data_IF_344240849188
#
_entry.id   IF_344240849188
#
_cell.length_a   1.000
_cell.length_b   1.000
_cell.length_c   1.000
_cell.angle_alpha   90.00
_cell.angle_beta   90.00
_cell.angle_gamma   90.00
#
_symmetry.space_group_name_H-M   'P 1'
#
loop_
_entity.id
_entity.type
_entity.pdbx_description
1 polymer ?
#
# COMPACT_ATOMS: atom_id res chain seq x y z
N UNK A 1 8.21 10.82 47.09
CA UNK A 1 7.45 9.19 47.47
C UNK A 1 6.79 8.65 46.21
N UNK A 2 7.36 7.83 45.81
CA UNK A 2 7.18 7.09 44.24
C UNK A 2 7.96 5.85 44.73
N UNK A 3 7.43 5.15 46.16
CA UNK A 3 7.87 3.73 46.26
C UNK A 3 6.73 2.67 45.64
N UNK A 4 5.74 2.73 45.78
CA UNK A 4 4.56 2.02 45.00
C UNK A 4 4.55 1.78 43.68
N UNK A 5 4.96 0.69 43.14
CA UNK A 5 4.76 0.57 41.35
C UNK A 5 3.12 0.15 41.38
N UNK A 6 2.65 1.42 40.21
CA UNK A 6 1.23 1.29 39.84
C UNK A 6 1.20 -0.01 38.74
N UNK A 7 1.67 -0.92 38.36
CA UNK A 7 1.70 -2.12 37.83
C UNK A 7 2.81 -3.55 37.99
N UNK A 8 3.14 -4.73 38.21
CA UNK A 8 4.37 -5.04 37.98
C UNK A 8 4.88 -4.72 37.25
N UNK A 9 6.20 -4.71 37.52
CA UNK A 9 7.62 -4.04 36.46
C UNK A 9 8.75 -4.74 36.09
N UNK A 10 9.80 -5.19 35.28
CA UNK A 10 10.61 -6.02 35.10
C UNK A 10 11.29 -5.04 34.45
N UNK A 11 12.78 -5.85 34.59
CA UNK A 11 13.74 -5.36 33.16
C UNK A 11 13.87 -5.72 32.11
N UNK A 12 14.37 -4.94 31.31
CA UNK A 12 14.08 -5.15 29.89
C UNK A 12 15.30 -4.64 29.33
N UNK A 13 15.75 -5.42 28.20
CA UNK A 13 16.99 -4.82 27.34
C UNK A 13 16.09 -4.35 26.26
N UNK A 14 16.72 -3.66 25.10
CA UNK A 14 16.60 -3.62 23.81
C UNK A 14 17.73 -3.97 22.90
N UNK A 15 17.23 -4.58 21.29
CA UNK A 15 18.11 -5.20 20.94
C UNK A 15 19.56 -4.26 20.55
N UNK A 16 18.78 -3.26 19.95
CA UNK A 16 19.76 -1.72 19.80
C UNK A 16 20.43 -1.30 20.68
N UNK A 17 20.99 -2.09 22.05
CA UNK A 17 22.19 -1.32 23.25
C UNK A 17 23.41 -2.44 22.63
N UNK A 18 23.40 -3.19 21.60
CA UNK A 18 24.12 -3.90 20.93
C UNK A 18 25.38 -3.46 20.79
N UNK A 19 25.30 -2.08 19.88
CA UNK A 19 26.31 -1.24 19.46
C UNK A 19 27.29 -0.88 21.07
N UNK A 20 26.67 -0.80 22.38
CA UNK A 20 27.07 0.16 23.79
C UNK A 20 28.23 -1.24 24.28
N UNK A 21 27.99 -2.19 23.75
CA UNK A 21 28.82 -3.65 24.20
C UNK A 21 30.16 -3.65 23.21
N UNK A 22 30.12 -2.66 22.05
CA UNK A 22 31.44 -3.09 21.32
C UNK A 22 32.65 -1.86 21.57
N UNK A 23 33.99 -2.98 21.08
CA UNK A 23 34.86 -1.70 21.49
C UNK A 23 35.42 -0.73 20.58
N UNK A 24 36.10 -0.13 20.38
CA UNK A 24 36.78 1.11 20.40
C UNK A 24 37.37 1.26 18.76
N UNK A 25 37.35 0.30 18.47
CA UNK A 25 37.64 -0.09 17.33
C UNK A 25 36.79 -0.33 16.12
N UNK A 26 35.16 -0.73 16.57
CA UNK A 26 34.38 -1.00 15.50
C UNK A 26 33.57 0.24 15.38
N UNK A 27 33.16 -0.31 14.07
CA UNK A 27 32.70 0.94 12.99
C UNK A 27 31.19 0.87 12.99
N UNK A 28 30.63 2.22 14.37
CA UNK A 28 28.99 1.89 14.42
C UNK A 28 28.68 3.71 13.83
N UNK A 29 27.77 3.48 12.45
CA UNK A 29 27.05 4.59 11.92
C UNK A 29 25.58 4.60 11.92
N UNK A 30 25.09 5.45 11.27
CA UNK A 30 23.34 5.53 11.11
C UNK A 30 23.19 6.20 9.62
N UNK A 31 22.20 5.18 9.21
CA UNK A 31 21.73 5.84 7.48
C UNK A 31 20.75 6.84 7.72
N UNK A 32 20.77 8.13 7.24
CA UNK A 32 19.42 8.81 7.34
C UNK A 32 18.72 8.48 6.00
N UNK A 33 17.31 7.62 5.81
CA UNK A 33 16.76 7.65 4.69
C UNK A 33 15.71 8.59 4.72
N UNK A 34 15.61 9.95 3.63
CA UNK A 34 14.68 10.72 3.24
C UNK A 34 14.45 11.07 1.71
N UNK A 35 13.45 11.05 1.47
CA UNK A 35 12.14 10.86 2.17
C UNK A 35 11.78 9.46 2.34
N UNK A 36 10.88 9.73 3.06
CA UNK A 36 10.77 8.39 3.10
C UNK A 36 9.79 7.81 2.12
N UNK A 37 9.64 6.86 1.35
CA UNK A 37 9.40 6.14 0.17
C UNK A 37 8.59 4.98 0.54
N UNK A 38 8.95 4.29 1.67
CA UNK A 38 8.43 3.33 2.34
C UNK A 38 9.85 2.49 3.43
N UNK A 39 10.43 3.16 3.77
CA UNK A 39 11.07 3.01 4.64
C UNK A 39 11.04 2.66 6.68
N UNK A 40 9.74 3.30 6.96
CA UNK A 40 9.12 3.53 8.28
C UNK A 40 7.75 3.52 7.58
N UNK A 41 7.11 2.94 8.14
CA UNK A 41 5.61 3.03 8.10
C UNK A 41 5.05 1.76 8.82
N UNK A 42 5.01 2.15 10.20
CA UNK A 42 4.44 1.23 11.38
C UNK A 42 3.60 1.31 11.37
N UNK A 43 2.66 -0.28 11.84
CA UNK A 43 1.55 -0.07 12.21
C UNK A 43 1.16 -0.42 13.75
N UNK A 44 1.35 0.66 14.98
CA UNK A 44 1.51 0.17 15.88
C UNK A 44 0.13 1.25 17.17
N UNK A 45 -0.01 2.42 16.67
CA UNK A 45 -1.06 2.86 17.72
C UNK A 45 -2.47 2.48 17.07
N UNK A 46 -3.01 2.28 18.19
CA UNK A 46 -4.27 2.24 18.38
C UNK A 46 -5.80 3.65 17.21
N UNK A 47 -6.64 3.43 17.40
CA UNK A 47 -7.49 4.46 16.78
C UNK A 47 -7.35 5.60 17.55
N UNK A 48 -7.83 5.55 18.76
CA UNK A 48 -7.47 6.22 19.68
C UNK A 48 -6.68 7.23 20.15
N UNK A 49 -5.22 6.76 20.04
CA UNK A 49 -4.12 7.24 19.52
C UNK A 49 -3.36 8.26 18.40
N UNK A 50 -3.92 7.15 17.18
CA UNK A 50 -3.89 7.70 16.08
C UNK A 50 -4.77 9.08 15.77
N UNK A 51 -5.92 9.06 16.27
CA UNK A 51 -6.60 10.15 16.57
C UNK A 51 -5.80 11.51 17.26
N UNK A 52 -5.63 11.34 18.66
CA UNK A 52 -4.47 12.43 19.30
C UNK A 52 -3.30 12.89 18.73
N UNK A 53 -2.99 11.87 17.78
CA UNK A 53 -1.92 11.95 16.80
C UNK A 53 -2.16 12.77 15.91
N UNK A 54 -3.12 12.68 14.94
CA UNK A 54 -3.19 13.53 14.20
C UNK A 54 -3.90 15.12 14.42
N UNK A 55 -5.01 15.07 15.51
CA UNK A 55 -4.87 16.46 16.02
C UNK A 55 -3.79 17.29 16.09
N UNK A 56 -2.30 16.89 16.80
CA UNK A 56 -1.17 16.98 16.80
C UNK A 56 -0.42 17.39 15.50
N UNK A 57 -0.76 16.93 14.27
CA UNK A 57 -0.71 17.36 13.18
C UNK A 57 1.27 16.36 13.16
N UNK A 58 0.89 14.97 14.36
CA UNK A 58 2.32 14.11 14.66
C UNK A 58 1.26 12.99 13.43
N UNK A 59 2.83 12.16 13.10
CA UNK A 59 2.18 10.67 12.29
C UNK A 59 1.18 9.65 13.19
N UNK A 60 0.74 9.41 12.59
CA UNK A 60 -0.58 8.64 13.48
C UNK A 60 0.04 6.81 13.56
N UNK A 61 1.01 6.71 12.32
CA UNK A 61 1.17 4.96 12.24
C UNK A 61 0.21 4.30 12.83
N UNK A 62 -0.99 3.89 12.24
CA UNK A 62 -2.28 3.53 12.36
C UNK A 62 -2.09 2.48 11.39
N UNK A 63 -3.23 1.25 11.62
CA UNK A 63 -3.67 0.57 9.94
C UNK A 63 -3.93 1.38 9.07
N UNK A 64 -4.74 2.73 9.08
CA UNK A 64 -5.26 3.63 8.08
C UNK A 64 -3.67 4.13 7.27
N UNK A 65 -2.86 4.30 8.13
CA UNK A 65 -1.57 5.07 7.33
C UNK A 65 -0.68 3.87 6.91
N UNK A 66 -0.24 2.95 7.57
CA UNK A 66 0.30 1.50 7.30
C UNK A 66 -0.11 1.22 5.35
N UNK A 67 -1.56 1.43 5.61
CA UNK A 67 -1.90 0.73 3.99
C UNK A 67 -1.86 1.89 2.60
N UNK A 68 -2.34 3.26 3.74
CA UNK A 68 -2.48 4.29 2.49
C UNK A 68 -0.31 4.33 2.09
N UNK A 69 0.75 4.26 3.11
CA UNK A 69 2.12 4.51 2.69
C UNK A 69 2.29 2.95 1.68
N UNK A 70 1.79 2.36 1.64
CA UNK A 70 2.04 1.20 0.75
C UNK A 70 1.78 1.40 -0.87
N UNK A 71 0.39 1.93 -0.35
CA UNK A 71 -0.25 2.43 -2.19
C UNK A 71 0.65 3.89 -2.59
N UNK A 72 1.47 4.77 -1.90
CA UNK A 72 2.27 5.94 -1.75
C UNK A 72 3.29 5.31 -2.51
N UNK A 73 3.93 4.15 -1.65
CA UNK A 73 5.30 3.53 -2.36
C UNK A 73 5.05 3.24 -3.73
N UNK A 74 4.30 2.62 -3.89
CA UNK A 74 3.89 2.33 -5.17
C UNK A 74 3.66 2.97 -6.22
N UNK A 75 2.96 4.08 -6.20
CA UNK A 75 2.61 5.10 -6.65
C UNK A 75 3.77 6.06 -6.97
N UNK A 76 4.60 6.56 -5.99
CA UNK A 76 6.20 7.14 -6.27
C UNK A 76 6.56 6.46 -6.71
N UNK A 77 7.11 4.88 -6.22
CA UNK A 77 7.86 4.45 -7.67
C UNK A 77 7.54 3.97 -9.11
N UNK A 78 6.48 4.25 -9.34
CA UNK A 78 6.01 4.07 -10.61
C UNK A 78 5.99 5.87 -11.35
N UNK A 79 6.04 6.66 -10.58
CA UNK A 79 6.59 7.93 -10.95
C UNK A 79 7.79 8.42 -11.22
N UNK A 80 8.68 7.57 -10.72
CA UNK A 80 9.96 7.50 -10.26
C UNK A 80 10.36 7.06 -12.03
N UNK A 81 9.83 5.73 -12.51
CA UNK A 81 10.58 5.41 -13.34
C UNK A 81 10.00 5.96 -14.64
N UNK A 82 9.06 6.67 -14.30
CA UNK A 82 8.57 8.03 -15.58
C UNK A 82 6.77 7.45 -16.06
N UNK A 83 6.07 6.72 -15.37
CA UNK A 83 4.89 6.45 -15.87
C UNK A 83 4.09 8.17 -14.99
N UNK A 84 2.46 7.78 -15.88
CA UNK A 84 1.96 9.08 -15.52
C UNK A 84 0.55 8.24 -14.08
N UNK A 85 1.01 8.96 -13.05
CA UNK A 85 -0.03 8.09 -12.04
C UNK A 85 -0.99 9.65 -11.09
N UNK A 86 -1.74 9.37 -11.06
CA UNK A 86 -3.12 10.60 -10.74
C UNK A 86 -2.54 10.72 -9.43
N UNK A 87 -2.89 12.45 -9.27
CA UNK A 87 -2.58 12.68 -7.59
C UNK A 87 -3.27 11.92 -6.68
N UNK A 88 -3.05 11.72 -5.25
CA UNK A 88 -4.06 11.32 -3.84
C UNK A 88 -5.15 12.65 -4.21
N UNK A 89 -5.99 11.69 -3.35
CA UNK A 89 -7.32 12.03 -3.06
C UNK A 89 -7.65 12.73 -1.81
N UNK A 90 -8.49 13.79 -1.54
CA UNK A 90 -8.03 13.97 -0.38
C UNK A 90 -9.61 12.96 0.48
N UNK A 91 -9.49 12.55 1.63
CA UNK A 91 -10.59 11.30 2.53
C UNK A 91 -10.63 11.76 3.39
N UNK A 92 -11.39 11.60 4.28
CA UNK A 92 -11.85 11.30 6.17
C UNK A 92 -11.73 9.51 6.72
N UNK A 93 -11.22 9.10 7.19
CA UNK A 93 -11.53 8.17 7.96
C UNK A 93 -11.17 8.21 9.59
N UNK A 94 -12.06 7.76 10.73
CA UNK A 94 -11.98 7.34 11.76
C UNK A 94 -11.81 8.94 12.15
N UNK A 95 -12.58 10.40 12.08
CA UNK A 95 -12.55 11.18 12.19
C UNK A 95 -11.74 12.12 11.91
N UNK A 96 -10.14 11.66 10.81
CA UNK A 96 -9.18 12.37 10.28
C UNK A 96 -9.09 12.23 9.39
N UNK A 97 -9.68 13.89 9.28
CA UNK A 97 -9.38 14.77 7.68
C UNK A 97 -8.94 14.90 6.70
N UNK A 98 -8.66 15.10 5.88
CA UNK A 98 -7.56 15.05 4.72
C UNK A 98 -6.59 14.33 4.47
N UNK A 99 -6.76 13.44 4.38
CA UNK A 99 -6.01 11.96 4.17
C UNK A 99 -5.33 12.06 3.06
N UNK A 100 -3.93 11.42 2.57
CA UNK A 100 -3.83 11.66 1.47
C UNK A 100 -4.60 9.85 1.15
N UNK A 101 -5.25 9.79 0.25
CA UNK A 101 -5.67 8.10 -0.58
C UNK A 101 -5.18 8.34 -1.77
N UNK A 102 -3.55 7.67 -2.08
CA UNK A 102 -3.06 7.59 -3.34
C UNK A 102 -4.30 6.33 -4.25
N UNK A 103 -3.70 6.66 -5.74
CA UNK A 103 -4.34 5.22 -6.52
C UNK A 103 -4.04 4.06 -5.98
N UNK A 104 -4.92 2.52 -5.30
CA UNK A 104 -4.57 1.88 -5.04
C UNK A 104 -3.86 0.65 -5.74
N UNK A 105 -2.61 0.72 -5.88
CA UNK A 105 -1.87 0.07 -6.24
C UNK A 105 -1.11 -0.82 -5.29
N UNK A 106 -1.51 -2.12 -5.38
CA UNK A 106 -0.47 -3.20 -4.95
C UNK A 106 -0.20 -4.31 -6.13
N UNK A 107 1.04 -4.53 -5.89
CA UNK A 107 2.42 -5.01 -6.91
C UNK A 107 2.25 -6.33 -5.55
N UNK A 108 2.53 -7.58 -5.99
CA UNK A 108 3.38 -8.77 -5.82
C UNK A 108 5.00 -7.99 -5.57
N UNK A 109 4.96 -8.50 -4.68
CA UNK A 109 6.78 -8.60 -4.50
C UNK A 109 7.65 -8.99 -5.27
N UNK A 110 7.60 -10.25 -6.15
CA UNK A 110 7.76 -10.88 -6.84
C UNK A 110 7.53 -9.98 -8.69
N UNK A 111 6.91 -9.51 -8.89
CA UNK A 111 6.65 -8.02 -9.58
C UNK A 111 7.83 -7.24 -10.17
N UNK A 112 8.07 -6.62 -9.07
CA UNK A 112 9.29 -6.17 -8.97
C UNK A 112 10.30 -5.38 -7.25
N UNK A 113 10.97 -6.13 -7.27
CA UNK A 113 11.57 -5.50 -5.79
C UNK A 113 12.53 -4.47 -5.85
N UNK A 114 12.99 -3.92 -6.55
CA UNK A 114 13.61 -3.27 -6.94
C UNK A 114 12.95 -1.95 -7.93
N UNK A 115 13.61 -0.73 -7.66
CA UNK A 115 13.86 0.15 -9.18
C UNK A 115 14.44 0.28 -10.19
N UNK A 116 15.40 -0.89 -10.12
CA UNK A 116 15.81 -1.45 -11.40
C UNK A 116 14.89 -2.80 -12.17
N UNK A 117 14.42 -3.31 -10.94
CA UNK A 117 13.53 -4.53 -11.89
C UNK A 117 12.02 -3.88 -12.25
N UNK A 118 12.03 -3.07 -11.76
CA UNK A 118 10.31 -2.12 -12.12
C UNK A 118 10.34 -1.72 -13.32
N UNK A 119 12.05 -0.81 -13.58
CA UNK A 119 12.43 -0.41 -15.11
C UNK A 119 12.64 -1.24 -16.22
N UNK A 120 13.00 -2.41 -15.17
CA UNK A 120 12.72 -3.61 -16.51
C UNK A 120 11.21 -4.08 -17.01
N UNK A 121 10.56 -4.00 -16.33
CA UNK A 121 9.17 -4.13 -16.45
C UNK A 121 7.96 -3.36 -17.11
N UNK A 122 9.12 -2.30 -17.27
CA UNK A 122 8.29 -1.11 -18.44
C UNK A 122 8.72 -0.71 -19.00
N UNK A 123 8.69 -1.47 -20.38
CA UNK A 123 9.51 -1.20 -21.56
C UNK A 123 9.17 0.32 -22.00
N UNK A 124 8.04 1.10 -22.22
CA UNK A 124 7.59 2.26 -22.44
C UNK A 124 6.24 2.69 -21.22
N UNK A 125 7.25 3.30 -20.02
CA UNK A 125 6.70 4.21 -19.01
C UNK A 125 5.93 5.01 -18.91
N UNK A 126 5.81 6.27 -20.20
CA UNK A 126 5.12 7.15 -20.84
C UNK A 126 3.55 6.70 -21.32
N UNK A 127 3.63 4.96 -21.28
CA UNK A 127 2.21 4.64 -22.32
C UNK A 127 1.35 4.20 -20.91
N UNK A 128 2.03 4.11 -19.83
CA UNK A 128 0.97 3.69 -18.44
C UNK A 128 0.73 4.65 -17.90
N UNK A 129 -0.73 5.13 -17.75
CA UNK A 129 -1.19 6.11 -17.36
C UNK A 129 -2.31 5.50 -16.12
N UNK A 130 -2.05 5.90 -14.76
CA UNK A 130 -3.63 5.27 -13.75
C UNK A 130 -4.01 6.39 -13.24
N UNK A 131 -5.20 6.76 -13.08
CA UNK A 131 -5.89 7.68 -12.60
C UNK A 131 -5.89 7.38 -10.80
N UNK A 132 -6.52 8.95 -10.40
CA UNK A 132 -6.36 9.36 -8.91
C UNK A 132 -7.23 8.35 -8.34
N UNK A 133 -8.56 8.02 -9.37
CA UNK A 133 -9.83 7.26 -8.30
C UNK A 133 -9.52 5.74 -8.91
N UNK A 134 -8.10 5.11 -9.48
CA UNK A 134 -8.17 3.47 -9.73
C UNK A 134 -7.37 2.77 -8.98
N UNK A 135 -7.88 1.26 -8.75
CA UNK A 135 -6.99 0.28 -8.10
C UNK A 135 -6.42 -0.32 -9.43
N UNK A 136 -5.22 -1.13 -8.69
CA UNK A 136 -4.39 -1.76 -9.61
C UNK A 136 -3.42 -2.85 -8.71
N UNK A 137 -4.14 -4.03 -9.33
CA UNK A 137 -3.38 -5.39 -8.15
C UNK A 137 -2.80 -6.14 -9.17
N UNK A 138 -1.56 -6.47 -8.67
CA UNK A 138 -1.04 -7.56 -9.61
C UNK A 138 -0.41 -8.85 -8.56
N UNK A 139 -1.14 -10.00 -8.45
CA UNK A 139 -0.79 -10.77 -7.33
C UNK A 139 -0.08 -11.83 -8.15
N UNK A 140 0.66 -12.91 -7.33
CA UNK A 140 1.33 -14.28 -7.89
C UNK A 140 2.63 -14.09 -8.08
N UNK A 141 2.86 -14.95 -8.96
CA UNK A 141 4.13 -15.12 -9.47
C UNK A 141 4.39 -14.50 -10.79
N UNK A 142 4.58 -12.88 -10.52
CA UNK A 142 4.73 -12.15 -11.08
C UNK A 142 6.31 -11.49 -11.93
N UNK A 143 7.26 -12.37 -11.56
CA UNK A 143 8.36 -12.42 -12.57
C UNK A 143 8.65 -12.39 -13.61
N UNK A 144 7.72 -12.71 -14.57
CA UNK A 144 7.46 -12.80 -15.79
C UNK A 144 6.70 -11.56 -16.70
N UNK A 145 5.77 -11.10 -15.73
CA UNK A 145 5.08 -10.13 -16.56
C UNK A 145 5.62 -8.67 -16.83
N UNK A 146 5.27 -8.48 -17.65
CA UNK A 146 5.94 -7.20 -18.62
C UNK A 146 4.55 -5.98 -18.46
N UNK A 147 4.97 -4.95 -18.42
CA UNK A 147 3.59 -4.11 -18.58
C UNK A 147 4.06 -3.02 -19.61
N UNK A 148 3.74 -3.13 -20.43
CA UNK A 148 4.11 -2.27 -21.60
C UNK A 148 3.15 -1.42 -22.36
N UNK A 149 2.04 -1.23 -21.98
CA UNK A 149 1.13 -0.22 -21.94
C UNK A 149 -0.24 -0.16 -21.69
N UNK A 150 -0.57 0.51 -20.76
CA UNK A 150 -2.13 0.97 -19.76
C UNK A 150 -2.57 1.97 -19.54
N UNK A 151 -3.68 2.31 -19.64
CA UNK A 151 -4.68 3.50 -19.19
C UNK A 151 -5.66 3.20 -18.35
N UNK A 152 -5.52 3.17 -16.88
CA UNK A 152 -6.33 3.12 -15.98
C UNK A 152 -7.52 3.89 -15.69
N UNK A 153 -8.18 3.43 -15.91
CA UNK A 153 -9.49 4.69 -14.83
C UNK A 153 -10.54 3.87 -14.27
N UNK A 154 -10.32 3.03 -13.46
CA UNK A 154 -11.27 1.77 -12.78
C UNK A 154 -10.51 0.91 -12.05
N UNK A 155 -10.71 -0.53 -12.03
CA UNK A 155 -10.41 -1.78 -11.36
C UNK A 155 -9.62 -2.23 -12.39
N UNK A 156 -8.39 -2.84 -11.97
CA UNK A 156 -7.32 -3.89 -12.96
C UNK A 156 -7.24 -5.22 -11.77
N UNK A 157 -7.84 -6.09 -12.05
CA UNK A 157 -6.88 -7.00 -10.76
C UNK A 157 -6.32 -8.39 -11.96
N UNK A 158 -5.04 -9.12 -11.75
CA UNK A 158 -4.37 -9.98 -12.53
C UNK A 158 -3.67 -10.18 -11.64
N UNK A 159 -4.40 -12.00 -11.20
CA UNK A 159 -3.57 -12.88 -10.87
C UNK A 159 -2.87 -13.86 -11.51
N UNK A 160 -1.11 -14.36 -11.51
CA UNK A 160 -0.56 -15.14 -12.12
C UNK A 160 -0.35 -16.44 -11.02
N UNK A 161 -1.26 -17.29 -11.10
CA UNK A 161 -0.97 -18.60 -10.41
C UNK A 161 -0.05 -19.11 -11.00
N UNK A 162 0.54 -19.60 -11.75
CA UNK A 162 1.61 -20.24 -12.65
C UNK A 162 2.97 -19.63 -12.52
N UNK A 163 4.33 -20.39 -12.36
CA UNK A 163 5.38 -19.71 -12.20
C UNK A 163 5.99 -19.57 -13.81
N UNK A 164 6.04 -20.55 -14.92
CA UNK A 164 5.97 -20.52 -16.00
C UNK A 164 5.03 -19.49 -16.98
N UNK A 165 4.26 -18.82 -16.08
CA UNK A 165 3.72 -17.72 -17.01
C UNK A 165 4.34 -16.66 -17.49
N UNK A 166 4.02 -16.46 -18.79
CA UNK A 166 5.11 -14.82 -19.51
C UNK A 166 3.77 -13.95 -19.58
N UNK A 167 3.52 -12.99 -19.28
CA UNK A 167 2.66 -12.17 -19.60
C UNK A 167 2.88 -10.57 -20.08
N UNK A 168 1.97 -10.78 -21.17
CA UNK A 168 2.71 -8.87 -21.79
C UNK A 168 1.37 -8.31 -21.27
N UNK A 169 1.42 -7.51 -20.55
CA UNK A 169 0.10 -6.26 -20.23
C UNK A 169 0.41 -5.24 -21.50
N UNK A 170 -0.53 -5.38 -22.35
CA UNK A 170 -0.85 -4.42 -23.76
C UNK A 170 -1.92 -3.42 -23.65
N UNK A 171 -2.41 -3.17 -22.40
CA UNK A 171 -3.78 -2.58 -22.54
C UNK A 171 -4.09 -1.55 -23.18
N UNK A 172 -4.77 -0.73 -24.08
CA UNK A 172 -5.52 0.11 -23.99
C UNK A 172 -5.68 0.38 -22.92
N UNK A 173 -7.15 1.46 -23.16
CA UNK A 173 -7.86 1.82 -22.11
C UNK A 173 -8.57 0.41 -21.07
N UNK A 174 -8.08 0.29 -20.11
CA UNK A 174 -9.39 -0.02 -19.13
C UNK A 174 -9.91 0.59 -18.20
N UNK A 175 -11.57 0.91 -18.01
CA UNK A 175 -12.40 1.97 -17.82
C UNK A 175 -13.63 0.83 -17.27
N UNK A 176 -13.69 1.47 -16.20
CA UNK A 176 -15.06 0.69 -15.09
C UNK A 176 -15.48 1.28 -13.97
N UNK A 177 -16.51 1.36 -13.28
CA UNK A 177 -16.68 1.74 -11.90
C UNK A 177 -16.22 1.74 -10.59
N UNK A 178 -14.81 0.40 -10.89
CA UNK A 178 -13.41 0.34 -10.15
C UNK A 178 -13.87 0.07 -8.48
N UNK A 179 -13.26 0.56 -7.89
CA UNK A 179 -13.39 0.23 -6.00
C UNK A 179 -13.59 1.63 -5.20
N UNK A 180 -14.27 1.45 -4.30
CA UNK A 180 -14.39 2.50 -3.31
C UNK A 180 -14.10 2.24 -1.58
N UNK A 181 -13.27 3.11 -1.14
CA UNK A 181 -13.20 3.16 0.37
C UNK A 181 -14.15 4.31 0.92
N UNK A 182 -15.07 3.38 1.26
CA UNK A 182 -16.06 3.97 2.17
C UNK A 182 -15.78 4.11 3.74
N UNK A 183 -15.79 5.13 4.00
CA UNK A 183 -15.65 5.42 5.72
C UNK A 183 -16.54 4.84 6.54
N UNK A 184 -16.07 3.98 7.64
CA UNK A 184 -17.27 2.95 8.27
C UNK A 184 -18.24 4.14 8.84
N UNK A 185 -18.16 5.60 9.62
CA UNK A 185 -18.88 6.55 9.63
C UNK A 185 -20.42 6.26 8.71
N UNK A 186 -20.09 6.81 7.65
CA UNK A 186 -20.95 6.50 6.33
C UNK A 186 -21.88 5.50 6.48
N UNK A 187 -21.37 3.87 6.49
CA UNK A 187 -22.00 2.21 7.21
C UNK A 187 -22.58 2.60 8.29
N UNK A 188 -22.76 3.09 9.65
CA UNK A 188 -23.21 3.24 10.49
C UNK A 188 -24.81 3.64 10.23
N UNK A 189 -25.24 4.40 9.20
CA UNK A 189 -26.28 5.16 8.75
C UNK A 189 -27.15 4.40 7.84
N UNK A 190 -26.28 3.45 6.83
CA UNK A 190 -27.18 2.75 5.43
C UNK A 190 -27.84 1.55 5.96
N UNK A 191 -29.06 1.48 6.20
CA UNK A 191 -29.77 0.14 6.59
C UNK A 191 -29.30 -1.13 5.25
N UNK A 192 -28.29 -1.04 4.95
CA UNK A 192 -27.91 -1.72 3.66
C UNK A 192 -26.63 -2.47 4.05
N UNK A 193 -25.95 -2.17 5.07
CA UNK A 193 -24.80 -3.31 5.85
C UNK A 193 -25.18 -4.19 6.13
N UNK A 194 -25.45 -5.96 5.25
CA UNK A 194 -25.42 -6.62 5.72
C UNK A 194 -24.25 -7.67 6.24
N UNK A 195 -23.48 -7.08 6.52
CA UNK A 195 -22.46 -7.90 7.20
C UNK A 195 -21.59 -7.25 7.94
N UNK A 196 -21.44 -7.73 9.47
CA UNK A 196 -20.44 -6.73 10.83
C UNK A 196 -19.44 -6.62 10.41
N UNK A 197 -18.95 -5.24 11.23
CA UNK A 197 -17.64 -4.40 11.20
C UNK A 197 -16.35 -5.48 11.30
N UNK A 198 -15.90 -5.85 10.45
CA UNK A 198 -14.35 -7.16 11.19
C UNK A 198 -13.43 -6.14 11.71
N UNK A 199 -12.99 -6.59 12.37
CA UNK A 199 -11.62 -5.74 13.34
C UNK A 199 -10.73 -5.18 12.44
N UNK A 200 -10.26 -5.42 11.76
CA UNK A 200 -9.43 -5.05 10.44
C UNK A 200 -9.91 -3.97 9.88
N UNK A 201 -11.26 -3.70 9.81
CA UNK A 201 -12.01 -2.61 8.78
C UNK A 201 -12.20 -1.47 10.47
N UNK A 202 -12.61 -2.01 11.40
CA UNK A 202 -12.77 -1.34 12.59
C UNK A 202 -11.69 -0.16 12.98
N UNK A 203 -10.18 -1.19 12.70
CA UNK A 203 -8.94 -0.37 13.05
C UNK A 203 -8.52 0.77 11.98
N UNK A 204 -9.17 -0.22 10.76
CA UNK A 204 -8.53 0.39 9.75
C UNK A 204 -9.04 2.25 8.87
N UNK A 205 -10.49 1.99 9.48
CA UNK A 205 -11.44 3.22 9.35
C UNK A 205 -12.34 3.26 7.74
N UNK A 206 -12.31 2.20 7.45
CA UNK A 206 -13.15 1.62 6.40
C UNK A 206 -13.15 0.46 5.04
N UNK A 207 -14.58 0.27 4.73
CA UNK A 207 -14.99 -0.86 3.96
C UNK A 207 -14.31 -0.52 2.26
N UNK A 208 -14.10 -1.37 1.81
CA UNK A 208 -13.44 -1.77 0.41
C UNK A 208 -15.25 -2.23 -0.25
N UNK A 209 -15.55 -1.29 -1.18
CA UNK A 209 -16.17 -1.96 -2.38
C UNK A 209 -16.35 -1.80 -3.60
N UNK A 210 -15.94 -3.29 -3.73
CA UNK A 210 -15.14 -3.78 -5.03
C UNK A 210 -16.35 -3.74 -6.21
N UNK A 211 -16.83 -2.32 -6.34
CA UNK A 211 -18.44 -2.57 -7.33
C UNK A 211 -17.98 -2.93 -8.59
N UNK A 212 -17.16 -2.56 -9.37
CA UNK A 212 -16.50 -3.43 -10.67
C UNK A 212 -14.98 -3.96 -11.01
N UNK A 213 -15.08 -4.67 -11.45
CA UNK A 213 -12.89 -4.86 -11.90
C UNK A 213 -13.15 -5.78 -12.75
N UNK A 214 -11.80 -5.42 -13.88
CA UNK A 214 -11.77 -6.34 -14.92
C UNK A 214 -10.94 -7.27 -14.25
N UNK A 215 -11.27 -8.66 -14.33
CA UNK A 215 -10.43 -9.39 -13.67
C UNK A 215 -9.81 -10.57 -14.69
N UNK A 216 -8.30 -10.51 -14.81
CA UNK A 216 -7.67 -11.80 -15.67
C UNK A 216 -6.84 -12.59 -14.19
N UNK A 217 -7.04 -14.15 -14.96
CA UNK A 217 -6.64 -15.21 -14.15
C UNK A 217 -5.46 -15.82 -15.03
N UNK A 218 -4.13 -15.86 -14.77
CA UNK A 218 -3.58 -16.75 -15.29
C UNK A 218 -2.94 -18.50 -14.51
N UNK A 219 -3.73 -19.67 -14.84
CA UNK A 219 -3.50 -20.92 -14.13
C UNK A 219 -2.91 -21.63 -14.83
N UNK A 220 -2.23 -21.84 -15.93
CA UNK A 220 -0.87 -22.15 -16.59
C UNK A 220 -0.35 -21.41 -17.21
N UNK A 221 1.42 -22.57 -17.40
CA UNK A 221 2.21 -22.09 -18.07
C UNK A 221 2.46 -21.66 -19.52
N UNK A 222 2.54 -20.62 -20.11
CA UNK A 222 2.57 -20.27 -21.44
C UNK A 222 2.82 -19.19 -21.79
N UNK A 223 2.98 -18.16 -22.33
CA UNK A 223 3.04 -16.83 -23.42
C UNK A 223 1.79 -16.10 -23.53
N UNK A 224 1.15 -14.86 -22.50
CA UNK A 224 -0.05 -14.76 -23.02
C UNK A 224 0.30 -12.74 -22.94
N UNK A 225 -0.42 -12.42 -24.15
CA UNK A 225 -0.73 -10.80 -24.35
C UNK A 225 -1.83 -10.44 -23.97
N UNK A 226 -2.32 -9.44 -22.71
CA UNK A 226 -3.31 -9.13 -22.69
C UNK A 226 -3.46 -7.38 -23.24
N UNK A 227 -4.85 -7.28 -23.98
CA UNK A 227 -4.60 -6.48 -25.27
C UNK A 227 -6.05 -5.57 -24.64
#
# INVERSE_FOLDING_TARGET
TKTAFKKPTRLECMMQDYPKSLGPEAKVGFTTITPNLAAYSPVKNSVAEAQAKFAKGDPTHSATSGELDVYASHCAALRLVGCSVGSPMSVTFLGMERLALPPRISFAPSFAPSLGHLRSKLPAPRQVAISARSSFVLEGHCENVILESLELDGALHISVHHPRCRLVIRCGLVQNAGWHWTPLEELEGAETSTSPVTEEEAMRGFRVHRTETARYEFFHGGRYVLE
#
